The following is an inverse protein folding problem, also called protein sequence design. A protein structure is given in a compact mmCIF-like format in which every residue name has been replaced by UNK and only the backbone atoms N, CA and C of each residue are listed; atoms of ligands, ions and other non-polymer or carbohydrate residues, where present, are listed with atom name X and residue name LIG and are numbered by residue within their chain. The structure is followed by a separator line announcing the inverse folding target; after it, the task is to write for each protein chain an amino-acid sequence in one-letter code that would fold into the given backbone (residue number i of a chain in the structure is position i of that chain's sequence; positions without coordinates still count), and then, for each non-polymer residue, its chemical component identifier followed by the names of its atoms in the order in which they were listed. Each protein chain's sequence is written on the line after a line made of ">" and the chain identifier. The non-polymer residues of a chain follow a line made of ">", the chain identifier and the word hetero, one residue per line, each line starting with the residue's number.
data_IF_465171974193
#
_entry.id   IF_465171974193
#
_cell.length_a   1.000
_cell.length_b   1.000
_cell.length_c   1.000
_cell.angle_alpha   90.00
_cell.angle_beta   90.00
_cell.angle_gamma   90.00
#
_symmetry.space_group_name_H-M   'P 1'
#
loop_
_entity.id
_entity.type
_entity.pdbx_description
1 polymer ?
#
# COMPACT_ATOMS: atom_id res chain seq x y z
N UNK A 1 -3.97 14.43 16.96
CA UNK A 1 -3.75 13.22 15.91
C UNK A 1 -4.89 12.90 14.97
N UNK A 2 -4.45 12.44 13.71
CA UNK A 2 -5.42 12.13 13.02
C UNK A 2 -5.62 10.53 13.15
N UNK A 3 -6.57 9.79 13.10
CA UNK A 3 -6.76 8.50 13.22
C UNK A 3 -7.76 7.97 11.91
N UNK A 4 -7.39 6.74 11.42
CA UNK A 4 -7.62 6.25 10.24
C UNK A 4 -8.24 5.18 10.60
N UNK A 5 -9.42 4.47 9.92
CA UNK A 5 -10.13 3.25 10.06
C UNK A 5 -10.22 2.23 8.88
N UNK A 6 -9.59 1.48 8.80
CA UNK A 6 -9.58 0.63 7.31
C UNK A 6 -10.33 -0.61 7.76
N UNK A 7 -11.58 -1.28 6.79
CA UNK A 7 -11.92 -2.67 6.88
C UNK A 7 -10.30 -3.45 6.47
N UNK A 8 -10.18 -5.14 7.11
CA UNK A 8 -9.21 -5.34 6.63
C UNK A 8 -10.03 -6.80 5.89
N UNK A 9 -11.33 -7.14 6.09
CA UNK A 9 -11.62 -8.66 6.02
C UNK A 9 -13.17 -8.18 6.83
N UNK A 10 -14.06 -9.40 6.47
CA UNK A 10 -15.18 -9.33 6.74
C UNK A 10 -15.14 -9.56 8.87
N UNK A 11 -14.34 -9.56 8.88
CA UNK A 11 -14.42 -9.82 10.37
C UNK A 11 -13.18 -9.13 11.53
N UNK A 12 -12.81 -7.97 10.70
CA UNK A 12 -11.70 -7.36 10.42
C UNK A 12 -11.26 -5.56 10.78
N UNK A 13 -11.16 -4.39 11.29
CA UNK A 13 -10.98 -3.40 10.77
C UNK A 13 -9.33 -3.11 11.92
N UNK A 14 -8.45 -2.24 10.64
CA UNK A 14 -7.68 -2.18 11.44
C UNK A 14 -7.26 -0.24 11.50
N UNK A 15 -6.72 0.10 12.55
CA UNK A 15 -6.81 1.22 13.00
C UNK A 15 -5.12 1.97 13.03
N UNK A 16 -5.15 2.98 12.03
CA UNK A 16 -4.03 3.79 12.59
C UNK A 16 -3.99 5.10 12.69
N UNK A 17 -2.96 5.76 13.56
CA UNK A 17 -2.73 7.03 14.06
C UNK A 17 -1.97 7.55 14.30
N UNK A 18 -1.73 9.19 13.91
CA UNK A 18 -0.92 9.55 13.88
C UNK A 18 0.28 9.98 15.66
N UNK A 19 1.24 9.95 15.86
CA UNK A 19 1.64 9.86 17.46
C UNK A 19 0.84 11.88 17.77
N UNK A 20 0.66 11.39 19.18
CA UNK A 20 0.51 12.85 19.97
C UNK A 20 1.36 13.76 19.45
N UNK A 21 1.37 14.89 19.29
CA UNK A 21 2.35 16.00 19.29
C UNK A 21 2.62 17.20 20.69
N UNK A 22 1.58 16.68 21.72
CA UNK A 22 1.97 16.89 22.89
C UNK A 22 2.44 15.94 24.19
N UNK A 23 3.95 15.78 23.79
CA UNK A 23 4.64 14.52 23.92
C UNK A 23 5.41 14.67 25.31
N UNK A 24 4.60 15.65 26.35
CA UNK A 24 5.34 15.26 27.57
C UNK A 24 5.08 14.59 28.38
N UNK A 25 4.95 13.01 27.98
CA UNK A 25 4.39 12.19 28.22
C UNK A 25 3.54 11.03 27.78
N UNK A 26 3.17 10.88 26.57
CA UNK A 26 2.07 9.81 26.87
C UNK A 26 2.82 8.43 27.15
N UNK A 27 2.17 7.48 27.52
CA UNK A 27 2.77 6.37 27.41
C UNK A 27 1.71 5.45 26.95
N UNK A 28 0.41 5.27 27.24
CA UNK A 28 -0.36 4.94 26.26
C UNK A 28 -1.45 5.50 25.22
N UNK A 29 -2.37 4.56 24.13
CA UNK A 29 -3.53 5.06 23.81
C UNK A 29 -4.37 4.05 24.19
N UNK A 30 -5.59 4.63 24.49
CA UNK A 30 -6.62 3.84 24.44
C UNK A 30 -7.91 4.11 23.21
N UNK A 31 -7.94 3.15 22.96
CA UNK A 31 -9.07 2.43 21.90
C UNK A 31 -10.81 2.04 22.00
N UNK A 32 -11.53 2.72 22.00
CA UNK A 32 -12.85 2.50 21.86
C UNK A 32 -13.89 2.44 20.66
N UNK A 33 -14.55 1.06 20.59
CA UNK A 33 -15.29 0.92 19.57
C UNK A 33 -16.72 1.06 19.85
N UNK A 34 -17.23 1.78 19.52
CA UNK A 34 -18.83 2.11 19.70
C UNK A 34 -19.02 2.66 20.89
N UNK A 35 -18.16 3.66 21.28
CA UNK A 35 -18.08 3.99 22.56
C UNK A 35 -17.46 3.36 24.02
N UNK A 36 -17.61 1.70 24.06
CA UNK A 36 -16.71 0.88 24.78
C UNK A 36 -15.40 0.36 24.40
N UNK A 37 -14.70 0.46 25.63
CA UNK A 37 -13.39 0.39 26.27
C UNK A 37 -13.02 -0.93 25.00
N UNK A 38 -11.74 -0.83 24.42
CA UNK A 38 -11.17 -2.65 23.67
C UNK A 38 -10.29 -2.69 24.36
N UNK A 39 -9.16 -1.60 24.06
CA UNK A 39 -8.00 -1.97 24.41
C UNK A 39 -6.82 -0.66 24.92
N UNK A 40 -5.83 -0.78 25.43
CA UNK A 40 -4.79 -0.18 25.93
C UNK A 40 -3.74 -0.24 25.08
N UNK A 41 -2.92 0.60 24.05
CA UNK A 41 -1.98 0.47 23.21
C UNK A 41 -0.82 0.94 23.99
N UNK A 42 0.40 0.33 24.25
CA UNK A 42 1.58 0.91 25.07
C UNK A 42 2.38 1.87 23.71
N UNK A 43 2.83 3.30 24.33
CA UNK A 43 3.74 3.68 23.25
C UNK A 43 4.79 3.66 23.04
N UNK A 44 5.28 3.56 22.30
CA UNK A 44 5.63 4.49 20.48
C UNK A 44 4.46 3.54 19.94
N UNK A 45 3.61 2.65 20.26
CA UNK A 45 3.21 1.93 18.82
C UNK A 45 1.74 2.86 18.47
N UNK A 46 1.21 3.03 17.58
CA UNK A 46 0.28 3.52 17.12
C UNK A 46 -0.76 3.29 16.04
N UNK A 47 -1.20 1.35 16.31
CA UNK A 47 -2.10 1.09 15.56
C UNK A 47 -2.17 0.14 16.11
N UNK A 48 -3.90 -0.67 16.15
CA UNK A 48 -4.27 -1.36 16.63
C UNK A 48 -5.46 -2.43 15.77
N UNK A 49 -5.77 -3.60 15.93
CA UNK A 49 -6.40 -4.70 15.11
C UNK A 49 -7.72 -5.13 15.61
N UNK A 50 -8.54 -4.44 15.61
CA UNK A 50 -9.99 -4.97 16.11
C UNK A 50 -10.29 -6.17 15.05
N UNK A 51 -10.54 -7.74 15.87
CA UNK A 51 -10.93 -8.67 15.97
C UNK A 51 -12.51 -9.14 15.72
N UNK A 52 -12.49 -10.25 15.56
CA UNK A 52 -14.12 -11.06 15.59
C UNK A 52 -15.51 -10.09 15.51
N UNK A 53 -15.30 -8.78 14.18
CA UNK A 53 -16.21 -8.29 13.97
C UNK A 53 -17.36 -9.09 13.03
N UNK A 54 -18.44 -8.52 12.93
CA UNK A 54 -19.51 -8.77 12.35
C UNK A 54 -19.62 -8.34 10.89
N UNK A 55 -19.99 -9.34 9.99
CA UNK A 55 -19.70 -8.40 8.34
C UNK A 55 -21.05 -7.96 8.12
N UNK A 56 -20.11 -7.00 7.25
CA UNK A 56 -21.12 -5.67 6.67
C UNK A 56 -21.38 -4.41 7.74
N UNK A 57 -21.16 -4.64 8.87
CA UNK A 57 -21.56 -3.85 9.79
C UNK A 57 -20.24 -2.96 10.16
N UNK A 58 -20.91 -1.55 10.36
CA UNK A 58 -20.49 -0.21 10.40
C UNK A 58 -19.66 -0.35 11.93
N UNK A 59 -18.35 0.03 12.44
CA UNK A 59 -17.95 0.55 13.60
C UNK A 59 -17.52 1.85 13.77
N UNK A 60 -17.85 2.70 14.57
CA UNK A 60 -17.32 3.73 14.81
C UNK A 60 -16.13 3.58 16.00
N UNK A 61 -15.18 4.35 15.94
CA UNK A 61 -13.72 3.90 16.80
C UNK A 61 -13.38 5.07 17.42
N UNK A 62 -13.27 5.63 18.81
CA UNK A 62 -12.25 6.52 19.17
C UNK A 62 -10.95 5.99 19.97
N UNK A 63 -9.96 7.14 19.44
CA UNK A 63 -8.67 6.84 19.76
C UNK A 63 -8.13 7.92 21.46
N UNK A 64 -7.67 7.77 22.23
CA UNK A 64 -7.13 9.13 23.10
C UNK A 64 -5.99 8.80 23.84
N UNK A 65 -4.30 9.72 23.57
CA UNK A 65 -3.26 10.14 24.47
C UNK A 65 -3.56 10.09 25.48
N UNK A 66 -2.72 8.91 26.63
CA UNK A 66 -3.13 9.01 28.01
C UNK A 66 -1.88 9.05 28.55
N UNK A 67 -0.87 9.93 29.52
CA UNK A 67 -0.04 10.17 30.26
C UNK A 67 0.48 8.92 31.52
N UNK A 68 1.63 9.16 32.04
CA UNK A 68 1.70 8.32 33.20
C UNK A 68 0.68 8.39 35.01
N UNK A 69 0.22 9.13 34.67
CA UNK A 69 -0.62 10.33 35.75
C UNK A 69 -1.71 9.98 35.34
N UNK A 70 -2.30 9.71 33.92
CA UNK A 70 -3.57 8.82 33.96
C UNK A 70 -4.52 10.16 32.86
N UNK A 71 -3.77 11.37 32.75
CA UNK A 71 -3.90 12.56 31.95
C UNK A 71 -4.64 11.86 30.43
N UNK A 72 -5.85 11.72 29.94
CA UNK A 72 -6.36 11.69 28.90
C UNK A 72 -6.30 12.65 27.57
N UNK A 73 -6.04 12.87 26.93
CA UNK A 73 -6.38 13.59 25.66
C UNK A 73 -7.60 14.09 24.61
N UNK A 74 -8.02 14.92 24.11
CA UNK A 74 -9.33 14.76 23.21
C UNK A 74 -9.24 13.64 22.45
N UNK A 75 -10.16 12.50 22.37
CA UNK A 75 -10.61 11.94 21.32
C UNK A 75 -10.67 12.20 20.07
N UNK A 76 -9.73 11.54 19.22
CA UNK A 76 -9.87 10.97 17.53
C UNK A 76 -10.74 10.35 16.95
N UNK A 77 -11.76 10.49 16.18
CA UNK A 77 -12.53 9.61 15.69
C UNK A 77 -12.15 9.07 14.39
N UNK A 78 -13.08 7.80 14.04
CA UNK A 78 -13.06 7.61 12.35
C UNK A 78 -13.95 6.37 12.35
N UNK A 79 -14.59 5.59 11.43
CA UNK A 79 -15.45 4.84 11.12
C UNK A 79 -15.12 4.23 9.93
N UNK A 80 -15.09 2.83 9.96
CA UNK A 80 -15.61 1.77 8.95
C UNK A 80 -16.54 0.94 9.17
N UNK A 81 -16.32 -0.19 7.68
CA UNK A 81 -17.89 -1.01 7.70
C UNK A 81 -16.88 -2.30 7.16
N UNK A 82 -16.80 -3.39 7.64
CA UNK A 82 -16.30 -4.48 7.48
C UNK A 82 -17.05 -4.62 6.24
N UNK A 83 -16.08 -6.07 5.91
CA UNK A 83 -16.57 -6.29 4.59
C UNK A 83 -17.93 -7.62 4.65
N UNK A 84 -18.56 -8.16 3.32
CA UNK A 84 -19.83 -8.67 3.41
C UNK A 84 -19.04 -10.43 3.80
N UNK A 85 -19.51 -10.97 4.23
CA UNK A 85 -19.05 -12.73 4.45
C UNK A 85 -18.60 -13.32 3.37
N UNK A 86 -17.80 -14.03 3.18
CA UNK A 86 -17.08 -14.88 1.80
C UNK A 86 -15.98 -13.92 1.10
N UNK A 87 -15.71 -12.24 1.34
CA UNK A 87 -15.45 -11.20 1.04
C UNK A 87 -13.79 -11.18 1.36
N UNK A 88 -12.63 -11.49 0.40
CA UNK A 88 -11.44 -11.17 0.85
C UNK A 88 -10.63 -9.73 0.25
N UNK A 89 -10.17 -9.21 1.33
CA UNK A 89 -8.86 -8.22 0.64
C UNK A 89 -7.53 -9.05 -0.04
N UNK A 90 -7.50 -8.38 -1.22
CA UNK A 90 -6.24 -8.88 -1.85
C UNK A 90 -5.29 -7.92 -1.50
N UNK A 91 -4.15 -8.42 -0.52
CA UNK A 91 -2.96 -7.60 -0.15
C UNK A 91 -1.84 -8.08 -0.57
N UNK A 92 -1.42 -6.99 -1.22
CA UNK A 92 0.04 -7.46 -2.02
C UNK A 92 1.45 -7.85 -1.06
N UNK A 93 1.83 -8.93 -1.00
CA UNK A 93 2.80 -8.70 -0.17
C UNK A 93 4.11 -9.10 -1.62
N UNK A 94 5.11 -7.99 -1.35
CA UNK A 94 6.24 -8.24 -1.68
C UNK A 94 7.35 -8.90 -1.77
N UNK A 95 8.32 -9.70 -2.65
CA UNK A 95 9.65 -10.23 -1.79
C UNK A 95 10.72 -9.58 -2.51
N UNK A 96 12.30 -9.77 -1.87
CA UNK A 96 12.88 -9.11 -2.14
C UNK A 96 13.25 -9.05 -4.12
N UNK A 97 13.51 -8.16 -4.94
CA UNK A 97 13.84 -8.28 -6.30
C UNK A 97 12.23 -7.58 -7.09
N UNK A 98 11.95 -7.72 -8.27
CA UNK A 98 11.03 -7.45 -8.83
C UNK A 98 9.97 -8.15 -8.74
N UNK A 99 8.82 -7.86 -8.38
CA UNK A 99 7.39 -8.20 -8.06
C UNK A 99 6.53 -7.76 -9.27
N UNK A 100 5.56 -8.42 -9.77
CA UNK A 100 4.60 -8.21 -10.82
C UNK A 100 3.33 -7.92 -9.97
N UNK A 101 2.76 -7.03 -10.04
CA UNK A 101 1.75 -6.81 -9.27
C UNK A 101 0.48 -5.94 -10.34
N UNK A 102 -0.86 -6.04 -9.48
CA UNK A 102 -2.15 -5.27 -10.57
C UNK A 102 -2.55 -3.88 -9.16
N UNK A 103 -2.96 -2.96 -9.93
CA UNK A 103 -4.04 -1.87 -9.48
C UNK A 103 -5.11 -2.79 -8.81
N UNK A 104 -5.53 -3.24 -7.56
CA UNK A 104 -6.31 -3.86 -7.01
C UNK A 104 -7.24 -2.81 -6.24
N UNK A 105 -7.33 -1.99 -6.47
CA UNK A 105 -8.82 -0.75 -6.09
C UNK A 105 -9.18 -0.49 -7.53
N UNK A 106 -10.79 0.11 -7.74
CA UNK A 106 -11.91 0.34 -8.46
C UNK A 106 -11.37 2.05 -9.13
N UNK A 107 -10.46 2.07 -8.17
CA UNK A 107 -10.14 3.64 -8.04
C UNK A 107 -8.07 3.57 -9.26
N UNK A 108 -8.15 4.82 -9.44
CA UNK A 108 -6.52 5.20 -9.99
C UNK A 108 -5.84 5.11 -8.24
N UNK A 109 -4.77 4.63 -8.46
CA UNK A 109 -3.64 4.68 -7.59
C UNK A 109 -2.70 5.75 -7.74
N UNK A 110 -2.56 6.41 -6.78
CA UNK A 110 -1.60 7.76 -6.69
C UNK A 110 -0.27 6.90 -6.06
N UNK A 111 0.71 6.82 -6.85
CA UNK A 111 1.94 6.76 -6.67
C UNK A 111 2.69 6.87 -5.41
N UNK A 112 2.43 8.26 -5.34
CA UNK A 112 3.42 9.00 -4.37
C UNK A 112 2.56 8.61 -2.91
N UNK A 113 1.19 8.92 -3.05
CA UNK A 113 0.38 8.16 -1.50
C UNK A 113 0.31 7.12 -1.40
N UNK A 114 1.09 6.03 -2.06
CA UNK A 114 1.28 4.87 -1.77
C UNK A 114 2.67 4.38 -1.86
N UNK A 115 3.70 5.00 -2.73
CA UNK A 115 5.06 4.43 -2.46
C UNK A 115 5.55 5.29 -1.84
N UNK A 116 5.49 6.50 -1.61
CA UNK A 116 6.20 7.79 -1.60
C UNK A 116 6.92 8.73 -2.02
N UNK A 117 8.15 9.14 -1.58
CA UNK A 117 9.43 9.84 -2.44
C UNK A 117 10.13 10.57 -1.11
N UNK A 118 11.04 10.84 -1.84
CA UNK A 118 12.05 11.61 0.08
C UNK A 118 11.85 12.73 0.26
N UNK A 119 10.85 13.43 -0.53
CA UNK A 119 10.15 14.70 0.02
C UNK A 119 8.90 14.52 1.06
N UNK A 120 8.17 13.15 0.52
CA UNK A 120 7.17 12.74 1.10
C UNK A 120 6.86 11.66 1.39
N UNK A 121 7.62 10.88 2.86
CA UNK A 121 7.80 9.57 2.87
C UNK A 121 6.23 9.06 3.11
N UNK A 122 6.30 7.89 2.47
CA UNK A 122 5.35 6.27 3.49
C UNK A 122 6.31 5.73 4.33
N UNK A 123 5.78 5.31 5.58
CA UNK A 123 6.54 4.96 6.34
C UNK A 123 6.69 3.37 6.17
N UNK A 124 7.45 2.83 6.57
CA UNK A 124 7.73 1.48 6.03
C UNK A 124 7.89 0.83 4.69
N UNK A 125 7.47 1.91 3.49
CA UNK A 125 7.37 1.21 1.65
C UNK A 125 8.78 2.16 1.45
N UNK A 126 8.91 3.40 1.56
CA UNK A 126 9.79 4.25 0.54
C UNK A 126 11.37 3.81 0.67
N UNK A 127 11.09 3.90 1.80
CA UNK A 127 12.82 3.25 2.06
C UNK A 127 13.16 1.90 1.59
N UNK A 128 12.18 1.05 1.72
CA UNK A 128 12.53 -0.25 0.96
C UNK A 128 12.09 -0.67 -0.45
N UNK A 129 11.04 0.55 -0.93
CA UNK A 129 10.53 -0.03 -2.79
C UNK A 129 11.84 1.22 -2.99
N UNK A 130 12.51 0.48 -4.32
CA UNK A 130 13.51 0.88 -5.02
C UNK A 130 13.21 1.49 -6.39
N UNK A 131 12.26 0.57 -7.00
CA UNK A 131 11.78 1.46 -8.17
C UNK A 131 10.11 0.53 -8.43
N UNK A 132 8.98 1.79 -9.40
CA UNK A 132 7.78 1.06 -9.98
C UNK A 132 8.41 1.39 -11.21
N UNK A 133 7.92 0.70 -12.05
CA UNK A 133 7.66 0.35 -13.36
C UNK A 133 6.59 0.31 -13.70
N UNK A 134 6.02 0.53 -15.29
CA UNK A 134 4.57 0.59 -15.70
C UNK A 134 5.00 0.74 -17.48
N UNK A 135 4.51 -0.30 -18.40
CA UNK A 135 4.09 -0.20 -19.59
C UNK A 135 3.38 0.63 -20.13
N UNK A 136 3.33 2.05 -20.75
CA UNK A 136 2.39 3.06 -21.59
C UNK A 136 2.81 2.53 -22.79
N UNK A 137 1.29 1.74 -23.39
CA UNK A 137 1.61 0.69 -24.81
C UNK A 137 1.08 2.01 -25.87
N UNK A 138 -0.05 3.01 -25.26
CA UNK A 138 -0.01 4.49 -26.05
C UNK A 138 1.09 4.87 -26.72
N UNK A 139 1.79 5.10 -25.86
CA UNK A 139 3.08 6.59 -25.93
C UNK A 139 4.29 5.03 -26.29
N UNK A 140 4.38 3.94 -26.26
CA UNK A 140 5.14 2.78 -26.53
C UNK A 140 6.50 3.05 -25.85
N UNK A 141 6.09 3.44 -24.27
CA UNK A 141 7.64 3.71 -23.67
C UNK A 141 7.42 3.16 -21.99
N UNK A 142 8.58 3.24 -21.14
CA UNK A 142 8.25 2.88 -20.07
C UNK A 142 7.71 3.91 -19.10
N UNK A 143 7.44 4.00 -18.01
CA UNK A 143 6.81 5.01 -17.19
C UNK A 143 7.19 4.44 -15.79
N UNK A 144 8.25 5.76 -15.27
CA UNK A 144 9.37 5.34 -14.05
C UNK A 144 8.57 6.34 -12.53
N UNK A 145 8.79 4.91 -12.03
CA UNK A 145 9.35 5.93 -10.15
C UNK A 145 10.17 5.58 -9.36
N UNK A 146 11.02 6.05 -8.36
CA UNK A 146 11.94 5.73 -7.26
C UNK A 146 11.33 6.41 -6.63
N UNK A 147 11.27 5.85 -5.30
CA UNK A 147 10.33 6.43 -4.38
C UNK A 147 11.77 6.70 -3.01
N UNK A 148 13.12 6.45 -3.53
CA UNK A 148 13.99 6.84 -2.70
C UNK A 148 14.71 8.08 -3.54
N UNK A 149 14.25 8.76 -4.73
CA UNK A 149 14.12 9.98 -5.16
C UNK A 149 13.71 11.27 -4.97
N UNK A 150 13.32 12.65 -4.83
CA UNK A 150 13.24 13.30 -4.74
C UNK A 150 12.25 13.84 -5.69
N UNK A 151 11.16 14.73 -6.34
CA UNK A 151 10.61 14.45 -7.18
C UNK A 151 10.89 15.06 -8.44
N UNK A 152 11.96 15.86 -8.03
CA UNK A 152 12.61 16.90 -9.25
C UNK A 152 13.53 15.90 -9.73
N UNK A 153 14.67 14.75 -8.89
CA UNK A 153 15.47 13.67 -9.44
C UNK A 153 14.61 12.64 -10.10
N UNK A 154 13.82 12.74 -9.71
CA UNK A 154 12.83 11.55 -10.55
C UNK A 154 12.36 11.66 -11.48
N UNK A 155 11.95 13.18 -11.97
CA UNK A 155 11.28 13.44 -13.51
C UNK A 155 12.85 13.67 -14.19
N UNK A 156 14.11 14.21 -13.42
CA UNK A 156 15.04 14.26 -14.19
C UNK A 156 15.72 13.06 -14.92
N UNK A 157 15.76 11.69 -14.26
CA UNK A 157 16.40 10.56 -14.32
C UNK A 157 15.02 9.95 -15.21
N UNK A 158 14.05 10.15 -15.33
CA UNK A 158 12.63 9.69 -16.40
C UNK A 158 13.33 10.43 -17.76
N UNK A 159 13.24 11.48 -17.97
CA UNK A 159 13.52 12.42 -19.24
C UNK A 159 15.33 11.78 -19.40
N UNK A 160 15.70 11.60 -18.82
CA UNK A 160 17.40 11.46 -19.20
C UNK A 160 17.23 9.89 -19.90
N UNK A 161 16.17 8.94 -19.63
CA UNK A 161 16.15 7.46 -20.02
C UNK A 161 14.80 7.82 -21.34
N UNK A 162 14.43 8.97 -21.44
CA UNK A 162 13.47 8.76 -22.51
C UNK A 162 12.15 8.08 -21.40
N UNK A 163 11.65 8.08 -20.46
CA UNK A 163 10.56 7.55 -19.54
C UNK A 163 9.67 8.30 -19.27
N UNK A 164 8.83 7.56 -19.08
CA UNK A 164 7.69 8.70 -18.54
C UNK A 164 7.67 9.11 -17.03
N UNK A 165 7.15 9.91 -16.15
CA UNK A 165 7.12 10.05 -14.54
C UNK A 165 5.78 9.13 -14.59
N UNK A 166 6.08 8.21 -13.90
CA UNK A 166 4.92 7.13 -13.37
C UNK A 166 4.13 8.00 -12.04
N UNK A 167 3.35 8.68 -12.49
CA UNK A 167 2.49 9.35 -11.59
C UNK A 167 0.96 8.47 -11.23
N UNK A 168 0.49 7.65 -11.66
CA UNK A 168 -0.79 7.28 -11.73
C UNK A 168 -0.77 5.49 -12.39
N UNK A 169 -1.33 4.68 -11.55
CA UNK A 169 -1.50 3.68 -11.80
C UNK A 169 -3.70 3.41 -11.96
N UNK A 170 -4.10 3.15 -13.20
CA UNK A 170 -5.55 2.73 -13.34
C UNK A 170 -6.17 1.75 -12.97
N UNK A 171 -7.68 1.55 -12.28
CA UNK A 171 -7.80 0.31 -11.93
C UNK A 171 -7.54 -0.95 -13.36
N UNK A 172 -6.81 -2.22 -12.39
CA UNK A 172 -7.09 -2.91 -13.69
C UNK A 172 -5.38 -3.04 -14.61
N UNK A 173 -5.00 -1.37 -14.37
CA UNK A 173 -3.03 -1.89 -14.93
C UNK A 173 -2.24 -2.36 -13.83
N UNK A 174 -1.20 -3.46 -14.29
CA UNK A 174 0.04 -4.21 -14.19
C UNK A 174 0.84 -3.08 -14.42
N UNK A 175 1.87 -3.49 -13.20
CA UNK A 175 2.86 -2.68 -13.11
C UNK A 175 3.90 -3.56 -12.29
N UNK A 176 5.35 -2.91 -12.36
CA UNK A 176 6.23 -3.96 -11.64
C UNK A 176 6.68 -3.14 -10.60
N UNK A 177 6.69 -3.95 -9.09
CA UNK A 177 7.83 -2.81 -7.82
C UNK A 177 8.67 -3.79 -7.82
N UNK A 178 10.33 -3.08 -7.57
CA UNK A 178 11.98 -3.23 -6.78
C UNK A 178 11.71 -3.55 -5.63
N UNK A 179 11.28 -4.55 -4.96
CA UNK A 179 11.65 -4.38 -3.16
C UNK A 179 12.83 -4.73 -2.82
N UNK A 180 13.77 -3.96 -1.95
CA UNK A 180 14.80 -4.42 -1.16
C UNK A 180 14.61 -5.43 0.00
N UNK A 181 13.66 -5.63 0.11
CA UNK A 181 13.39 -6.17 1.53
C UNK A 181 11.72 -7.23 1.38
N UNK A 182 10.88 -7.91 2.20
CA UNK A 182 9.79 -8.55 2.07
C UNK A 182 8.94 -7.40 2.47
N UNK A 183 8.05 -7.25 1.53
CA UNK A 183 6.76 -6.16 2.18
C UNK A 183 5.34 -6.59 1.95
N UNK A 184 4.93 -6.26 2.90
CA UNK A 184 2.98 -5.65 1.99
C UNK A 184 2.45 -4.67 2.64
N UNK A 185 1.57 -4.37 0.96
CA UNK A 185 1.33 -3.17 0.73
C UNK A 185 -0.12 -2.72 1.21
N UNK A 186 -0.19 -2.37 2.30
CA UNK A 186 -1.54 -2.02 2.75
C UNK A 186 -2.59 -1.29 2.57
N UNK A 187 -1.82 -0.36 1.79
CA UNK A 187 -2.57 1.14 1.19
C UNK A 187 -3.42 0.57 -0.12
N UNK A 188 -3.51 -0.88 -0.67
CA UNK A 188 -3.77 -1.33 -1.65
C UNK A 188 -5.64 -2.32 -1.51
N UNK A 189 -5.90 -1.37 -0.80
CA UNK A 189 -7.41 -2.36 -0.26
C UNK A 189 -8.21 -2.43 -1.44
N UNK A 190 -8.25 -3.48 -2.23
CA UNK A 190 -9.38 -4.00 -3.44
C UNK A 190 -10.59 -3.95 -2.46
N UNK A 191 -11.47 -3.21 -3.78
CA UNK A 191 -13.21 -4.07 -3.34
C UNK A 191 -13.13 -5.70 -2.96
N UNK A 192 -13.43 -5.80 -1.55
CA UNK A 192 -14.01 -7.60 -1.59
C UNK A 192 -13.90 -8.05 -2.51
N UNK A 193 -13.50 -8.99 -3.00
CA UNK A 193 -14.00 -9.99 -3.88
C UNK A 193 -14.67 -12.02 -3.65
N UNK A 194 -15.62 -12.26 -3.81
CA UNK A 194 -15.93 -13.70 -3.60
C UNK A 194 -15.20 -14.58 -4.23
N UNK A 195 -14.47 -15.92 -3.56
CA UNK A 195 -13.62 -16.53 -4.25
C UNK A 195 -14.42 -17.92 -4.32
N UNK A 196 -15.01 -17.89 -5.21
CA UNK A 196 -15.93 -19.30 -5.83
C UNK A 196 -14.90 -20.15 -6.72
N UNK A 197 -13.64 -20.51 -6.30
CA UNK A 197 -12.82 -21.72 -7.30
C UNK A 197 -12.33 -21.38 -8.36
N UNK A 198 -11.86 -21.96 -9.03
CA UNK A 198 -10.94 -21.23 -10.14
C UNK A 198 -11.66 -20.69 -11.11
N UNK A 199 -13.07 -20.14 -11.37
CA UNK A 199 -14.03 -19.57 -11.68
C UNK A 199 -13.49 -18.34 -12.68
N UNK A 200 -12.13 -17.95 -13.17
CA UNK A 200 -11.73 -16.75 -13.70
C UNK A 200 -12.78 -15.66 -13.91
N UNK A 201 -14.05 -16.13 -14.30
CA UNK A 201 -14.79 -14.91 -15.27
C UNK A 201 -15.48 -14.07 -13.63
N UNK A 202 -15.45 -14.18 -12.45
CA UNK A 202 -15.98 -14.14 -11.05
C UNK A 202 -15.22 -13.06 -10.54
N UNK A 203 -13.83 -12.23 -11.22
CA UNK A 203 -12.93 -11.80 -11.01
C UNK A 203 -13.17 -10.18 -10.81
N UNK A 204 -13.24 -9.29 -10.36
CA UNK A 204 -13.63 -8.17 -10.37
C UNK A 204 -12.77 -6.87 -11.37
N UNK A 205 -13.05 -6.15 -11.75
CA UNK A 205 -12.19 -5.01 -12.42
C UNK A 205 -11.48 -4.74 -11.94
N UNK A 206 -10.04 -4.32 -12.13
CA UNK A 206 -8.78 -4.42 -11.22
C UNK A 206 -8.06 -5.84 -10.97
N UNK A 207 -8.64 -6.91 -11.44
CA UNK A 207 -7.60 -8.23 -11.68
C UNK A 207 -7.16 -7.73 -12.99
N UNK A 208 -5.71 -8.17 -13.05
CA UNK A 208 -5.17 -9.27 -14.00
C UNK A 208 -3.68 -9.57 -13.83
N UNK A 209 -3.29 -10.69 -12.96
CA UNK A 209 -1.86 -11.37 -13.51
C UNK A 209 -2.13 -12.91 -12.69
N UNK A 210 -3.05 -13.54 -13.22
CA UNK A 210 -2.91 -14.89 -13.66
C UNK A 210 -2.75 -15.32 -14.46
N UNK A 211 -1.64 -16.01 -15.20
CA UNK A 211 -2.04 -16.35 -16.55
C UNK A 211 -2.68 -17.70 -16.31
N UNK A 212 -3.91 -17.79 -17.11
CA UNK A 212 -4.68 -18.62 -17.73
C UNK A 212 -4.79 -19.16 -19.16
N UNK A 213 -3.49 -18.79 -19.89
CA UNK A 213 -3.16 -19.38 -21.25
C UNK A 213 -2.07 -20.57 -21.25
N UNK A 214 -2.71 -21.95 -21.74
CA UNK A 214 -1.95 -22.68 -21.70
C UNK A 214 -1.34 -22.38 -22.79
N UNK A 215 -0.10 -21.52 -23.17
CA UNK A 215 1.02 -21.16 -23.62
C UNK A 215 1.84 -19.82 -23.32
N UNK A 216 1.60 -19.33 -22.35
CA UNK A 216 2.60 -18.35 -21.92
C UNK A 216 2.48 -18.73 -20.76
N UNK A 217 4.10 -18.87 -20.02
CA UNK A 217 4.59 -18.59 -19.00
C UNK A 217 5.01 -17.13 -18.66
N UNK A 218 5.10 -16.59 -17.28
CA UNK A 218 5.64 -15.18 -17.07
C UNK A 218 6.67 -15.27 -18.13
N UNK A 219 8.12 -15.87 -18.10
CA UNK A 219 9.38 -15.47 -19.28
C UNK A 219 8.22 -15.53 -20.40
N UNK A 220 7.78 -16.05 -21.38
CA UNK A 220 7.15 -16.07 -22.70
C UNK A 220 6.22 -14.69 -22.51
N UNK A 221 5.45 -14.36 -21.71
CA UNK A 221 5.26 -12.61 -21.21
C UNK A 221 6.07 -11.69 -21.59
N UNK A 222 7.33 -11.39 -20.68
CA UNK A 222 8.50 -10.82 -21.25
C UNK A 222 9.00 -11.07 -22.64
N UNK A 223 8.71 -12.06 -23.16
CA UNK A 223 9.28 -12.17 -24.73
C UNK A 223 8.14 -11.43 -25.64
N UNK A 224 7.10 -11.37 -25.17
CA UNK A 224 5.84 -11.20 -25.83
C UNK A 224 5.79 -9.41 -25.75
N UNK A 225 6.12 -8.54 -24.61
CA UNK A 225 6.92 -7.05 -24.50
C UNK A 225 8.12 -6.98 -25.60
N UNK A 226 7.48 -6.32 -26.06
CA UNK A 226 8.95 -5.93 -27.20
C UNK A 226 10.20 -5.80 -26.37
N UNK A 227 10.46 -4.93 -25.44
CA UNK A 227 11.46 -4.75 -24.58
C UNK A 227 11.34 -5.16 -23.41
N UNK A 228 12.00 -6.35 -22.72
CA UNK A 228 11.26 -6.65 -21.07
C UNK A 228 12.20 -5.15 -20.48
N UNK A 229 11.41 -5.02 -19.26
CA UNK A 229 12.42 -3.83 -18.13
C UNK A 229 13.95 -3.96 -17.92
N UNK A 230 14.60 -3.03 -17.83
CA UNK A 230 15.94 -3.46 -17.68
C UNK A 230 16.23 -4.08 -16.69
N UNK A 231 16.96 -4.81 -16.83
CA UNK A 231 17.67 -5.70 -16.15
C UNK A 231 18.28 -5.37 -14.64
N UNK A 232 18.27 -6.05 -13.86
CA UNK A 232 19.00 -5.44 -12.16
C UNK A 232 20.27 -5.29 -12.95
N UNK A 233 20.76 -4.02 -12.20
CA UNK A 233 22.07 -3.79 -12.04
C UNK A 233 22.32 -2.92 -13.21
N UNK A 234 22.63 -1.22 -13.01
CA UNK A 234 23.06 -0.86 -12.01
C UNK A 234 22.29 0.61 -11.71
N UNK A 235 21.47 0.85 -10.78
CA UNK A 235 21.22 1.82 -9.47
C UNK A 235 22.71 2.08 -9.23
N UNK A 236 23.88 3.00 -9.64
CA UNK A 236 24.69 3.54 -9.19
C UNK A 236 25.10 2.84 -7.44
N UNK A 237 25.70 1.87 -7.02
CA UNK A 237 26.15 1.33 -5.94
C UNK A 237 27.41 2.44 -5.25
N UNK A 238 27.62 3.25 -5.85
CA UNK A 238 28.97 4.32 -5.60
C UNK A 238 28.53 5.33 -6.06
N UNK A 239 27.88 6.42 -4.97
CA UNK A 239 28.31 7.74 -4.99
C UNK A 239 27.50 8.73 -5.51
N UNK A 240 26.06 9.18 -5.01
CA UNK A 240 26.22 10.87 -4.35
C UNK A 240 26.55 10.82 -3.45
N UNK A 241 27.98 11.45 -3.53
CA UNK A 241 28.64 10.96 -2.02
C UNK A 241 28.39 11.20 -0.60
N UNK A 242 27.44 12.30 -0.83
CA UNK A 242 26.59 13.22 0.54
C UNK A 242 25.64 13.58 0.23
N UNK A 243 24.63 12.76 1.14
CA UNK A 243 23.87 13.49 2.27
C UNK A 243 23.98 12.10 3.18
#
# INVERSE_FOLDING_TARGET
>A
MGLTATAASSSQINLTWTASTDNVGVTAYQVFRDEVFRATVSAPAVNFSDTGLAASTLYSYTVTACDAAGNCSAQAAASATTLAAGQNLFVPNLEPGVNLISNALNTTLDVTVTFGNSDAPVDGVTSNVVSIWKWNAVDGRWAFNSPQLAAADNAAYAAAHNYEVLSVINPGEGYWVNSNVPLTLTSQLGAGFTWTGINFAALPSGFNLITTADSYTPSQFNVAVTNPPPAQGVIPTTNFVSL
#
